data_IF_387841050427
#
_entry.id   IF_387841050427
#
_cell.length_a   1.000
_cell.length_b   1.000
_cell.length_c   1.000
_cell.angle_alpha   90.00
_cell.angle_beta   90.00
_cell.angle_gamma   90.00
#
_symmetry.space_group_name_H-M   'P 1'
#
loop_
_entity.id
_entity.type
_entity.pdbx_description
1 polymer ?
#
# COMPACT_ATOMS: atom_id res chain seq x y z
N UNK A 1 -9.77 -19.16 10.81
CA UNK A 1 -8.54 -19.75 11.26
C UNK A 1 -7.94 -20.61 10.41
N UNK A 2 -7.31 -20.44 9.39
CA UNK A 2 -6.87 -21.96 8.43
C UNK A 2 -5.85 -22.61 9.51
N UNK A 3 -5.99 -24.19 8.71
CA UNK A 3 -4.93 -25.02 10.23
C UNK A 3 -3.69 -25.33 9.04
N UNK A 4 -2.93 -24.25 8.24
CA UNK A 4 -2.10 -24.56 7.65
C UNK A 4 -0.95 -24.58 8.79
N UNK A 5 -0.13 -25.55 8.53
CA UNK A 5 1.35 -25.52 9.63
C UNK A 5 2.72 -25.24 8.54
N UNK A 6 3.47 -24.60 9.02
CA UNK A 6 4.78 -24.04 7.97
C UNK A 6 5.63 -24.68 9.05
N UNK A 7 6.89 -25.00 8.53
CA UNK A 7 8.34 -25.41 9.45
C UNK A 7 8.62 -24.13 9.97
N UNK A 8 8.57 -22.86 9.19
CA UNK A 8 9.27 -21.96 9.97
C UNK A 8 8.12 -20.74 10.60
N UNK A 9 8.67 -20.48 11.44
CA UNK A 9 8.00 -19.19 12.09
C UNK A 9 7.67 -18.09 11.66
N UNK A 10 8.46 -17.51 10.76
CA UNK A 10 8.74 -16.48 9.43
C UNK A 10 7.59 -16.76 8.49
N UNK A 11 7.92 -17.93 7.84
CA UNK A 11 6.84 -18.41 7.01
C UNK A 11 4.95 -18.55 7.62
N UNK A 12 5.10 -18.95 9.05
CA UNK A 12 3.90 -18.48 9.26
C UNK A 12 3.31 -17.33 9.55
N UNK A 13 4.39 -16.76 10.28
CA UNK A 13 3.68 -14.69 10.29
C UNK A 13 3.70 -14.28 8.71
N UNK A 14 4.51 -14.40 7.51
CA UNK A 14 3.68 -14.27 5.77
C UNK A 14 2.93 -14.59 5.90
N UNK A 15 2.70 -15.86 6.16
CA UNK A 15 1.41 -16.70 5.99
C UNK A 15 -0.06 -15.78 5.89
N UNK A 16 0.58 -15.52 7.76
CA UNK A 16 -0.81 -15.01 8.47
C UNK A 16 -1.31 -13.19 7.90
N UNK A 17 -0.02 -12.50 8.24
CA UNK A 17 -0.14 -11.40 7.34
C UNK A 17 -0.94 -10.89 5.66
N UNK A 18 -0.25 -11.90 5.12
CA UNK A 18 -0.58 -12.05 2.94
C UNK A 18 -2.32 -12.73 3.78
N UNK A 19 -2.28 -13.74 4.17
CA UNK A 19 -3.63 -14.66 3.81
C UNK A 19 -4.52 -14.67 4.91
N UNK A 20 -4.33 -13.90 6.13
CA UNK A 20 -5.38 -13.33 7.38
C UNK A 20 -4.91 -11.77 7.61
N UNK A 21 -4.90 -10.63 6.85
CA UNK A 21 -4.84 -9.44 7.31
C UNK A 21 -5.91 -9.12 8.06
N UNK A 22 -6.90 -9.70 8.20
CA UNK A 22 -8.09 -9.22 9.26
C UNK A 22 -8.02 -9.89 10.36
N UNK A 23 -7.02 -10.85 10.85
CA UNK A 23 -6.45 -12.13 11.55
C UNK A 23 -7.00 -11.12 13.01
N UNK A 24 -8.11 -11.66 13.83
CA UNK A 24 -8.05 -10.64 15.32
C UNK A 24 -6.79 -10.73 16.64
N UNK A 25 -5.93 -11.60 16.68
CA UNK A 25 -5.00 -11.91 17.28
C UNK A 25 -3.91 -10.72 16.98
N UNK A 26 -3.67 -9.76 17.22
CA UNK A 26 -3.15 -8.70 17.00
C UNK A 26 -2.60 -8.50 18.75
N UNK A 27 -0.98 -8.46 18.34
CA UNK A 27 -0.50 -8.35 20.25
C UNK A 27 0.54 -7.00 20.15
N UNK A 28 -0.96 -6.28 21.12
CA UNK A 28 -0.53 -5.00 21.75
C UNK A 28 -0.31 -4.68 23.18
N UNK A 29 0.82 -3.93 23.02
CA UNK A 29 1.68 -3.59 24.08
C UNK A 29 -0.13 -2.42 25.24
N UNK A 30 -0.09 -3.00 26.32
CA UNK A 30 -0.95 -2.65 27.09
C UNK A 30 -0.24 -1.14 28.11
N UNK A 31 0.63 -0.76 27.82
CA UNK A 31 1.52 0.69 28.22
C UNK A 31 1.78 1.52 27.35
N UNK A 32 1.85 1.52 26.11
CA UNK A 32 2.05 2.00 24.92
C UNK A 32 1.25 2.19 23.59
N UNK A 33 0.57 1.14 24.03
CA UNK A 33 -0.64 0.98 22.51
C UNK A 33 -0.02 0.10 20.99
N UNK A 34 1.56 0.34 21.30
CA UNK A 34 2.10 -0.48 20.22
C UNK A 34 1.84 -2.17 19.65
N UNK A 35 1.28 -1.87 18.50
CA UNK A 35 1.47 -3.35 17.94
C UNK A 35 2.36 -4.13 17.71
N UNK A 36 2.64 -5.62 17.60
CA UNK A 36 3.88 -6.41 17.51
C UNK A 36 3.14 -7.10 16.53
N UNK A 37 4.20 -8.02 16.11
CA UNK A 37 4.33 -9.41 14.89
C UNK A 37 3.32 -10.27 15.89
N UNK A 38 3.98 -10.83 16.76
CA UNK A 38 4.55 -11.76 17.96
C UNK A 38 4.12 -11.67 19.47
N UNK A 39 3.46 -12.50 20.29
CA UNK A 39 3.12 -12.36 21.56
C UNK A 39 5.12 -12.22 22.30
N UNK A 40 5.59 -13.18 22.14
CA UNK A 40 7.00 -13.26 22.56
C UNK A 40 7.86 -11.69 22.64
N UNK A 41 7.56 -11.31 21.64
CA UNK A 41 7.98 -9.55 21.13
C UNK A 41 7.36 -8.64 22.18
N UNK A 42 6.12 -8.42 22.19
CA UNK A 42 5.18 -7.53 23.11
C UNK A 42 5.96 -8.24 24.23
N UNK A 43 6.13 -9.09 24.74
CA UNK A 43 6.07 -9.47 26.28
C UNK A 43 7.47 -8.79 26.54
N UNK A 44 8.49 -9.19 25.72
CA UNK A 44 9.64 -8.60 26.18
C UNK A 44 9.81 -6.97 25.98
N UNK A 45 9.24 -6.01 25.33
CA UNK A 45 8.69 -4.96 25.44
C UNK A 45 8.01 -4.42 25.95
N UNK A 46 6.99 -5.19 27.44
CA UNK A 46 6.35 -4.75 28.33
C UNK A 46 7.52 -4.63 29.34
N UNK A 47 8.55 -5.53 29.32
CA UNK A 47 9.46 -5.44 31.02
C UNK A 47 10.32 -4.01 30.30
N UNK A 48 10.14 -3.10 29.25
CA UNK A 48 10.86 -2.09 29.04
C UNK A 48 10.21 -0.84 30.01
N UNK A 49 8.71 -1.10 30.65
CA UNK A 49 7.23 -0.39 31.07
C UNK A 49 7.87 -0.69 32.44
N UNK A 50 7.23 0.45 33.38
CA UNK A 50 7.66 0.56 34.48
C UNK A 50 5.83 -0.59 35.07
N UNK A 51 6.01 -0.81 36.05
CA UNK A 51 5.23 -1.96 35.90
C UNK A 51 3.93 -1.49 37.31
N UNK A 52 4.39 0.26 37.95
CA UNK A 52 3.58 0.80 38.18
C UNK A 52 2.11 1.23 37.81
N UNK A 53 2.31 1.47 36.30
CA UNK A 53 1.42 2.02 35.50
C UNK A 53 0.08 0.76 35.29
N UNK A 54 0.31 -0.51 35.61
CA UNK A 54 -0.59 -1.50 35.72
C UNK A 54 -1.37 -1.85 36.84
N UNK A 55 -0.87 -1.46 37.77
CA UNK A 55 -1.43 -1.39 38.84
C UNK A 55 -2.46 -0.32 39.61
N UNK A 56 -2.29 0.98 38.56
CA UNK A 56 -3.27 1.59 38.67
C UNK A 56 -4.61 1.64 37.94
N UNK A 57 -5.03 0.27 38.53
CA UNK A 57 -6.20 0.26 37.95
C UNK A 57 -7.69 1.64 37.33
N UNK A 58 -7.94 2.21 38.18
CA UNK A 58 -8.33 3.69 38.04
C UNK A 58 -8.16 4.23 37.20
N UNK A 59 -6.79 4.08 36.49
CA UNK A 59 -6.25 4.62 34.66
C UNK A 59 -6.56 4.10 33.86
N UNK A 60 -6.85 2.73 33.76
CA UNK A 60 -7.30 2.03 32.52
C UNK A 60 -8.63 2.33 32.13
N UNK A 61 -8.32 2.02 30.60
CA UNK A 61 -9.40 2.63 29.48
C UNK A 61 -9.22 1.20 28.88
N UNK A 62 -10.62 1.08 28.23
CA UNK A 62 -11.58 0.66 27.15
C UNK A 62 -10.97 1.13 25.65
N UNK A 63 -10.86 0.37 24.92
CA UNK A 63 -10.97 0.57 23.39
C UNK A 63 -12.62 0.47 23.12
N UNK A 64 -13.55 1.19 22.58
CA UNK A 64 -14.87 1.22 22.19
C UNK A 64 -14.77 0.21 21.13
N UNK A 65 -13.89 0.55 19.99
CA UNK A 65 -13.70 -0.02 18.91
C UNK A 65 -13.48 -1.40 18.99
N UNK A 66 -13.12 -2.15 19.92
CA UNK A 66 -12.04 -3.55 19.84
C UNK A 66 -11.94 -3.96 21.27
N UNK A 67 -12.62 -3.64 22.42
CA UNK A 67 -11.99 -4.10 23.71
C UNK A 67 -10.75 -4.35 24.52
N UNK A 68 -9.91 -3.64 23.59
CA UNK A 68 -8.63 -4.05 24.21
C UNK A 68 -8.63 -3.09 25.34
N UNK A 69 -7.99 -3.66 26.64
CA UNK A 69 -7.40 -2.76 27.96
C UNK A 69 -6.47 -1.66 27.63
N UNK A 70 -5.88 -0.53 28.07
CA UNK A 70 -4.96 -0.11 28.11
C UNK A 70 -4.68 0.75 29.78
N UNK A 71 -3.70 0.99 30.09
CA UNK A 71 -3.03 1.17 31.59
C UNK A 71 -3.50 2.62 31.48
N UNK A 72 -3.30 3.60 30.37
CA UNK A 72 -2.80 4.84 30.55
C UNK A 72 -3.87 5.26 29.08
N UNK A 73 -4.27 6.56 29.13
CA UNK A 73 -4.87 7.35 28.19
C UNK A 73 -4.42 7.52 27.06
N UNK A 74 -2.98 7.56 27.40
CA UNK A 74 -1.74 7.46 25.64
C UNK A 74 -1.89 6.72 25.09
N UNK A 75 -1.48 5.39 25.74
CA UNK A 75 -1.55 4.02 24.89
C UNK A 75 -3.14 3.91 24.06
N UNK A 76 -3.88 4.16 24.81
CA UNK A 76 -5.43 4.41 23.83
C UNK A 76 -5.23 4.89 23.20
N UNK A 77 -5.05 6.15 23.23
CA UNK A 77 -4.71 6.95 22.15
C UNK A 77 -4.03 6.76 20.80
N UNK A 78 -2.76 6.26 21.04
CA UNK A 78 -1.80 5.39 20.35
C UNK A 78 -2.06 4.64 19.13
N UNK A 79 -3.49 3.60 20.19
CA UNK A 79 -3.86 2.15 19.55
C UNK A 79 -5.32 2.88 18.36
N UNK A 80 -5.97 3.58 18.96
CA UNK A 80 -7.00 4.04 18.25
C UNK A 80 -6.68 4.99 17.00
N UNK A 81 -5.70 5.72 16.69
CA UNK A 81 -5.03 6.40 15.86
C UNK A 81 -4.18 5.45 15.12
N UNK A 82 -3.20 4.60 15.43
CA UNK A 82 -2.72 3.75 14.54
C UNK A 82 -3.27 2.26 13.99
N UNK A 83 -4.92 1.86 14.79
CA UNK A 83 -5.43 0.36 14.17
C UNK A 83 -6.52 1.19 13.89
N UNK A 84 -7.75 2.65 14.70
CA UNK A 84 -8.70 2.10 13.81
C UNK A 84 -9.10 3.25 13.04
N UNK A 85 -8.01 4.54 13.46
CA UNK A 85 -8.07 5.60 12.68
C UNK A 85 -7.02 5.84 11.74
N UNK A 86 -5.85 4.65 11.43
CA UNK A 86 -4.79 4.61 10.50
C UNK A 86 -5.22 4.80 9.15
N UNK A 87 -6.04 5.05 8.98
CA UNK A 87 -6.06 5.73 6.85
C UNK A 87 -5.91 6.82 7.25
N UNK A 88 -6.91 7.53 8.40
CA UNK A 88 -7.54 8.99 8.66
C UNK A 88 -5.67 9.82 8.89
N UNK A 89 -4.61 8.92 9.53
CA UNK A 89 -3.63 9.63 10.47
C UNK A 89 -2.47 9.79 9.35
N UNK A 90 -2.40 8.70 8.19
CA UNK A 90 -1.84 8.65 7.06
C UNK A 90 -2.43 9.40 5.86
N UNK A 91 -3.65 10.03 6.20
CA UNK A 91 -3.95 10.41 5.16
C UNK A 91 -3.38 12.40 4.90
N UNK A 92 -2.20 12.43 3.57
CA UNK A 92 -2.06 13.50 3.30
C UNK A 92 -3.34 14.37 2.62
N UNK A 93 -3.81 15.30 2.66
CA UNK A 93 -4.63 16.19 1.87
C UNK A 93 -4.10 16.09 0.62
N UNK A 94 -5.10 14.66 -0.17
CA UNK A 94 -4.92 14.61 -1.38
C UNK A 94 -5.64 15.26 -2.48
N UNK A 95 -4.58 16.62 -3.21
CA UNK A 95 -5.15 17.35 -4.54
C UNK A 95 -6.30 16.79 -5.19
N UNK A 96 -6.12 15.23 -5.67
CA UNK A 96 -6.84 14.89 -6.01
C UNK A 96 -6.94 13.37 -6.15
N UNK A 97 -7.54 12.58 -5.72
CA UNK A 97 -8.08 11.38 -5.18
C UNK A 97 -7.71 10.32 -5.88
N UNK A 98 -7.12 9.20 -5.60
CA UNK A 98 -6.93 8.07 -6.88
C UNK A 98 -7.58 7.58 -7.57
N UNK A 99 -7.51 7.00 -9.02
CA UNK A 99 -8.69 6.19 -9.35
C UNK A 99 -8.94 5.41 -8.65
N UNK A 100 -10.65 4.41 -9.08
CA UNK A 100 -10.98 3.41 -8.03
C UNK A 100 -10.22 2.28 -8.84
N UNK A 101 -10.75 1.24 -8.66
CA UNK A 101 -10.86 0.19 -9.12
C UNK A 101 -11.61 -0.54 -10.61
N UNK A 102 -12.67 0.83 -10.82
CA UNK A 102 -14.00 0.65 -11.75
C UNK A 102 -13.15 1.03 -12.51
N UNK A 103 -13.49 0.62 -13.40
CA UNK A 103 -13.29 0.49 -15.00
C UNK A 103 -14.01 0.74 -15.84
N UNK A 104 -14.50 1.61 -17.29
CA UNK A 104 -15.42 1.60 -18.27
C UNK A 104 -14.86 1.80 -19.15
N UNK A 105 -15.73 0.97 -20.31
CA UNK A 105 -14.38 1.20 -21.64
C UNK A 105 -15.34 2.08 -22.47
N UNK A 106 -15.09 2.61 -23.14
CA UNK A 106 -15.40 3.65 -24.17
C UNK A 106 -15.46 2.94 -25.83
N UNK A 107 -16.25 3.43 -26.98
CA UNK A 107 -17.11 2.85 -28.25
C UNK A 107 -15.51 2.77 -29.05
N UNK A 108 -14.69 2.93 -28.63
CA UNK A 108 -13.58 2.32 -29.22
C UNK A 108 -12.83 1.16 -28.25
N UNK A 109 -13.23 0.77 -27.60
CA UNK A 109 -12.62 -0.53 -27.17
C UNK A 109 -11.50 0.09 -25.81
N UNK A 110 -11.50 1.22 -25.56
CA UNK A 110 -10.22 1.74 -24.38
C UNK A 110 -10.87 1.87 -23.54
N UNK A 111 -10.29 0.86 -22.17
CA UNK A 111 -10.22 0.74 -20.78
C UNK A 111 -9.64 2.28 -20.70
N UNK A 112 -10.91 2.92 -19.74
CA UNK A 112 -11.02 4.12 -18.75
C UNK A 112 -10.83 3.85 -17.38
N UNK A 113 -10.01 4.72 -16.55
CA UNK A 113 -9.65 4.57 -14.95
C UNK A 113 -11.26 5.48 -14.99
N UNK A 114 -12.02 5.34 -13.55
CA UNK A 114 -12.97 5.77 -13.00
C UNK A 114 -12.71 6.69 -11.79
N UNK A 115 -12.79 7.63 -11.57
CA UNK A 115 -12.22 8.93 -10.46
C UNK A 115 -13.96 9.11 -9.80
N UNK A 116 -13.77 8.97 -8.34
CA UNK A 116 -14.79 9.51 -7.41
C UNK A 116 -14.07 10.60 -6.65
N UNK A 117 -15.01 11.96 -6.51
CA UNK A 117 -15.13 12.84 -5.45
C UNK A 117 -14.65 12.39 -4.30
N UNK A 118 -14.16 12.39 -3.11
CA UNK A 118 -14.23 12.29 -1.99
C UNK A 118 -15.00 12.79 -0.94
N UNK A 119 -15.29 14.18 -1.28
CA UNK A 119 -16.66 14.96 -0.44
C UNK A 119 -17.83 14.36 -0.87
N UNK A 120 -18.37 14.41 -1.92
CA UNK A 120 -19.49 14.12 -2.69
C UNK A 120 -20.13 13.37 -3.73
N UNK A 121 -18.75 12.18 -3.50
CA UNK A 121 -19.39 10.94 -4.31
C UNK A 121 -19.77 10.78 -5.79
N UNK A 122 -19.66 12.55 -6.15
CA UNK A 122 -19.65 12.08 -7.86
C UNK A 122 -18.75 11.59 -8.93
N UNK A 123 -18.97 10.89 -9.65
CA UNK A 123 -18.61 9.79 -10.42
C UNK A 123 -18.05 10.80 -11.69
N UNK A 124 -16.42 10.76 -12.16
CA UNK A 124 -15.69 11.05 -13.31
C UNK A 124 -14.95 10.05 -13.95
N UNK A 125 -14.63 9.92 -15.38
CA UNK A 125 -14.07 9.52 -16.33
C UNK A 125 -12.36 10.19 -16.55
N UNK A 126 -12.23 11.28 -16.10
CA UNK A 126 -11.23 12.62 -16.68
C UNK A 126 -11.05 13.21 -15.19
N UNK A 127 -9.82 12.78 -14.70
CA UNK A 127 -8.77 13.35 -13.52
C UNK A 127 -9.53 15.07 -13.77
N UNK A 128 -8.86 15.79 -14.64
CA UNK A 128 -8.76 17.33 -15.01
C UNK A 128 -10.19 17.66 -14.47
N UNK A 129 -11.88 16.50 -15.08
CA UNK A 129 -13.00 16.80 -15.26
C UNK A 129 -13.01 16.82 -13.33
N UNK A 130 -12.40 16.11 -12.62
CA UNK A 130 -12.81 15.64 -11.52
C UNK A 130 -12.12 17.35 -10.13
N UNK A 131 -10.65 17.32 -10.65
CA UNK A 131 -10.02 18.56 -10.50
C UNK A 131 -10.97 19.98 -10.44
N UNK A 132 -11.45 20.08 -11.57
CA UNK A 132 -12.13 21.22 -11.90
C UNK A 132 -13.39 21.14 -11.00
N UNK A 133 -14.07 19.92 -10.74
CA UNK A 133 -15.24 19.58 -9.41
C UNK A 133 -14.51 20.38 -8.19
N UNK A 134 -13.45 19.88 -7.68
CA UNK A 134 -12.73 20.16 -6.63
C UNK A 134 -12.91 21.62 -6.41
N UNK A 135 -12.05 22.38 -7.35
CA UNK A 135 -12.08 23.93 -6.83
C UNK A 135 -13.08 24.46 -7.14
N UNK A 136 -14.31 24.02 -8.12
CA UNK A 136 -15.75 24.97 -8.48
C UNK A 136 -16.36 24.44 -7.18
N UNK A 137 -16.43 23.45 -6.76
CA UNK A 137 -17.84 22.97 -5.84
C UNK A 137 -17.30 23.01 -4.47
N UNK A 138 -16.67 23.07 -4.30
CA UNK A 138 -15.55 22.26 -2.97
C UNK A 138 -14.82 23.46 -1.90
N UNK A 139 -14.72 24.31 -1.08
CA UNK A 139 -14.07 25.19 -0.28
C UNK A 139 -12.18 24.56 -0.37
N UNK A 140 -11.53 25.35 0.00
CA UNK A 140 -10.12 25.08 0.03
C UNK A 140 -10.19 24.41 1.64
N UNK A 141 -10.57 24.75 2.35
CA UNK A 141 -10.77 24.36 3.64
C UNK A 141 -11.38 23.09 4.19
N UNK A 142 -12.46 22.52 3.22
CA UNK A 142 -13.55 20.99 2.93
C UNK A 142 -11.85 20.30 2.06
N UNK A 143 -11.41 20.52 0.98
CA UNK A 143 -10.40 20.36 0.58
C UNK A 143 -9.10 19.57 1.78
N UNK A 144 -8.64 20.43 2.28
CA UNK A 144 -7.60 20.92 3.06
C UNK A 144 -7.53 19.78 4.17
N UNK A 145 -9.23 19.97 4.94
CA UNK A 145 -9.70 19.71 6.39
C UNK A 145 -9.08 18.08 6.00
N UNK A 146 -8.54 17.80 7.34
CA UNK A 146 -8.64 16.30 7.99
C UNK A 146 -9.80 15.60 8.59
N UNK A 147 -10.45 14.46 7.47
CA UNK A 147 -11.41 14.66 7.51
C UNK A 147 -11.72 13.20 9.15
N UNK A 148 -12.38 13.15 10.25
CA UNK A 148 -12.56 12.25 10.70
C UNK A 148 -12.60 10.95 10.97
N UNK A 149 -13.30 10.38 9.68
CA UNK A 149 -13.06 9.27 9.27
C UNK A 149 -13.25 9.24 7.99
N UNK A 150 -12.76 7.69 7.15
CA UNK A 150 -12.14 7.68 5.75
C UNK A 150 -13.19 5.95 5.52
N UNK A 151 -14.27 6.24 4.46
CA UNK A 151 -14.80 5.08 4.36
C UNK A 151 -14.23 4.36 3.37
N UNK A 152 -14.15 3.63 2.54
CA UNK A 152 -13.41 2.82 1.96
C UNK A 152 -14.44 1.87 0.98
N UNK A 153 -14.39 2.01 -0.13
CA UNK A 153 -15.39 1.21 -1.01
C UNK A 153 -14.98 -0.20 -1.03
N UNK A 154 -15.75 -1.54 -1.07
CA UNK A 154 -15.28 -2.71 -0.48
C UNK A 154 -15.22 -3.25 -2.31
N UNK A 155 -15.82 -2.72 -2.95
CA UNK A 155 -16.11 -3.22 -4.36
C UNK A 155 -14.77 -2.56 -5.27
N UNK A 156 -14.81 -1.18 -5.21
CA UNK A 156 -14.15 -0.48 -6.13
C UNK A 156 -13.14 -0.06 -5.87
N UNK A 157 -12.98 0.19 -4.13
CA UNK A 157 -11.68 0.39 -3.31
C UNK A 157 -11.47 2.14 -3.43
N UNK A 158 -12.71 2.93 -4.00
CA UNK A 158 -12.49 4.41 -4.14
C UNK A 158 -12.89 4.78 -2.40
N UNK A 159 -12.75 6.10 -1.81
CA UNK A 159 -11.86 6.88 -0.74
C UNK A 159 -13.35 7.87 0.00
N UNK A 160 -13.70 7.83 1.03
CA UNK A 160 -14.78 9.17 0.93
C UNK A 160 -14.43 9.76 2.23
N UNK A 161 -14.62 10.92 2.78
CA UNK A 161 -14.39 11.67 3.56
C UNK A 161 -16.09 11.91 4.55
N UNK A 162 -17.46 11.49 3.60
CA UNK A 162 -18.39 11.59 4.63
C UNK A 162 -19.45 10.66 3.99
N UNK A 163 -20.20 9.75 5.18
CA UNK A 163 -20.94 8.86 4.90
C UNK A 163 -21.94 9.36 3.63
N UNK A 164 -22.38 10.53 3.33
CA UNK A 164 -23.51 10.79 2.72
C UNK A 164 -22.14 10.55 0.55
N UNK A 165 -21.42 11.06 0.68
CA UNK A 165 -20.54 10.69 -0.39
C UNK A 165 -20.61 9.94 -1.14
N UNK A 166 -20.57 8.38 0.22
CA UNK A 166 -20.04 7.17 0.13
C UNK A 166 -21.82 6.64 -0.24
N UNK A 167 -23.07 7.12 -0.11
CA UNK A 167 -24.00 6.43 -0.23
C UNK A 167 -24.27 6.89 -1.67
N UNK A 168 -24.28 8.03 -2.01
CA UNK A 168 -24.12 8.91 -3.31
C UNK A 168 -22.82 8.03 -4.46
N UNK A 169 -21.84 7.65 -3.97
CA UNK A 169 -21.27 6.80 -4.84
C UNK A 169 -21.74 5.37 -4.92
N UNK A 170 -22.19 4.93 -4.25
CA UNK A 170 -23.35 2.91 -4.28
C UNK A 170 -24.18 3.31 -5.16
N UNK A 171 -24.65 4.38 -5.92
CA UNK A 171 -25.73 4.55 -6.47
C UNK A 171 -24.72 4.29 -8.03
N UNK A 172 -23.67 4.54 -8.24
CA UNK A 172 -22.77 4.37 -9.55
C UNK A 172 -22.68 2.66 -9.82
N UNK A 173 -22.59 2.14 -8.75
CA UNK A 173 -22.50 0.66 -9.18
C UNK A 173 -23.34 -0.15 -9.80
N UNK A 174 -23.07 -0.69 -10.89
CA UNK A 174 -23.75 -1.69 -11.80
C UNK A 174 -23.67 -3.38 -11.59
N UNK A 175 -24.43 -4.32 -11.64
CA UNK A 175 -23.69 -5.82 -12.05
C UNK A 175 -22.73 -6.18 -13.10
N UNK A 176 -23.08 -5.06 -14.05
CA UNK A 176 -21.92 -5.05 -15.01
C UNK A 176 -20.66 -4.73 -15.55
N UNK A 177 -20.12 -3.65 -14.17
CA UNK A 177 -19.55 -2.99 -14.02
C UNK A 177 -18.17 -3.80 -13.64
N UNK A 178 -17.05 -3.16 -14.74
CA UNK A 178 -15.85 -3.95 -14.74
C UNK A 178 -14.63 -3.62 -13.45
N UNK A 179 -14.21 -4.56 -13.20
CA UNK A 179 -13.38 -3.71 -11.96
C UNK A 179 -11.72 -4.63 -12.31
N UNK A 180 -10.23 -3.74 -11.91
CA UNK A 180 -9.52 -4.45 -12.27
C UNK A 180 -9.11 -4.99 -10.96
N UNK A 181 -8.67 -6.40 -11.12
CA UNK A 181 -7.87 -6.87 -9.87
C UNK A 181 -6.22 -6.64 -9.57
N UNK A 182 -5.75 -6.15 -9.86
CA UNK A 182 -4.05 -5.79 -10.02
C UNK A 182 -3.80 -4.60 -10.49
N UNK A 183 -2.66 -3.66 -9.73
CA UNK A 183 -3.08 -2.17 -10.14
C UNK A 183 -1.34 -2.55 -11.53
N UNK A 184 -1.08 -3.87 -11.79
CA UNK A 184 0.13 -4.57 -13.05
C UNK A 184 -1.06 -4.50 -14.17
N UNK A 185 -2.25 -5.03 -14.10
CA UNK A 185 -2.95 -5.21 -14.76
C UNK A 185 -3.83 -3.65 -15.40
N UNK A 186 -4.22 -2.51 -14.42
CA UNK A 186 -4.69 -1.70 -14.41
C UNK A 186 -3.17 -0.54 -15.71
N UNK A 187 -2.03 -0.75 -15.35
CA UNK A 187 -0.89 -0.41 -16.36
C UNK A 187 -0.74 -0.54 -17.54
N UNK A 188 -1.04 -2.31 -17.76
CA UNK A 188 -1.03 -2.49 -18.98
C UNK A 188 -2.12 -2.86 -19.70
N UNK A 189 -3.64 -2.26 -19.07
CA UNK A 189 -4.86 -2.25 -19.77
C UNK A 189 -5.37 -0.75 -20.15
N UNK A 190 -5.33 0.23 -19.31
CA UNK A 190 -5.38 1.72 -19.49
C UNK A 190 -4.26 2.04 -20.01
N UNK A 191 -4.33 1.79 -21.31
CA UNK A 191 -3.19 2.61 -22.49
C UNK A 191 -3.59 3.87 -22.58
N UNK A 192 -4.67 4.54 -21.89
CA UNK A 192 -4.91 5.95 -21.95
C UNK A 192 -4.18 6.34 -20.38
N UNK A 193 -2.90 5.91 -19.86
CA UNK A 193 -2.77 7.04 -18.47
C UNK A 193 -2.67 8.19 -18.82
N UNK A 194 -4.02 9.18 -18.85
CA UNK A 194 -4.43 10.57 -18.85
C UNK A 194 -3.98 11.17 -20.42
N UNK A 195 -5.11 11.74 -20.52
CA UNK A 195 -4.80 12.57 -21.56
C UNK A 195 -4.39 14.10 -21.16
N UNK A 196 -3.58 13.91 -20.11
CA UNK A 196 -2.58 14.72 -19.41
C UNK A 196 -2.03 15.42 -20.91
N UNK A 197 -1.54 16.47 -20.97
CA UNK A 197 -0.82 17.82 -22.12
C UNK A 197 0.70 17.58 -21.11
N UNK A 198 1.16 16.14 -21.73
CA UNK A 198 2.77 15.68 -21.16
C UNK A 198 3.26 16.42 -21.58
N UNK A 199 3.96 17.93 -21.10
CA UNK A 199 5.10 18.80 -21.58
C UNK A 199 6.15 18.09 -22.46
N UNK A 200 6.62 16.90 -21.72
CA UNK A 200 7.90 15.94 -22.28
C UNK A 200 7.27 16.01 -23.84
N UNK A 201 5.76 15.44 -24.36
CA UNK A 201 5.51 15.62 -25.87
C UNK A 201 5.36 16.91 -26.56
N UNK A 202 5.26 17.77 -25.79
CA UNK A 202 5.82 19.26 -26.98
C UNK A 202 6.68 19.14 -26.65
N UNK A 203 7.19 19.83 -28.35
CA UNK A 203 8.68 19.95 -28.85
C UNK A 203 8.62 21.02 -28.60
N UNK A 204 9.70 21.48 -27.55
CA UNK A 204 10.38 22.95 -26.85
C UNK A 204 10.72 23.96 -28.09
N UNK A 205 10.26 25.03 -28.09
CA UNK A 205 10.34 26.56 -29.33
C UNK A 205 12.17 26.54 -29.39
N UNK A 206 12.38 25.84 -28.43
CA UNK A 206 14.20 25.94 -28.12
C UNK A 206 14.96 25.09 -29.04
N UNK A 207 14.25 24.11 -29.58
CA UNK A 207 15.13 23.19 -30.50
C UNK A 207 15.23 23.90 -32.06
N UNK A 208 14.88 24.80 -31.76
CA UNK A 208 14.95 26.06 -33.28
C UNK A 208 16.10 26.81 -33.07
N UNK A 209 16.35 27.22 -32.08
CA UNK A 209 17.71 27.79 -31.53
C UNK A 209 18.75 27.32 -30.78
N UNK A 210 18.84 25.81 -30.60
CA UNK A 210 19.67 24.71 -30.41
C UNK A 210 20.22 23.94 -31.46
N UNK A 211 22.02 24.19 -32.42
CA UNK A 211 22.51 23.72 -33.27
C UNK A 211 22.28 22.72 -33.21
N UNK A 212 22.00 21.55 -34.27
CA UNK A 212 22.13 20.24 -34.18
C UNK A 212 23.77 19.99 -34.88
N UNK A 213 24.10 19.15 -33.52
CA UNK A 213 25.52 18.59 -33.91
C UNK A 213 25.22 16.97 -34.25
N UNK A 214 24.97 17.10 -35.42
CA UNK A 214 25.10 15.72 -36.46
C UNK A 214 26.46 14.80 -35.82
N UNK A 215 26.66 14.36 -34.56
CA UNK A 215 27.17 13.32 -34.36
C UNK A 215 26.96 11.90 -34.15
N UNK A 216 27.26 10.92 -35.12
CA UNK A 216 26.54 9.59 -35.27
C UNK A 216 26.28 8.75 -33.41
N UNK A 217 25.07 8.48 -33.41
CA UNK A 217 25.32 7.86 -32.35
C UNK A 217 25.87 6.24 -32.66
N UNK A 218 27.30 5.70 -31.79
CA UNK A 218 27.30 4.50 -31.88
C UNK A 218 26.40 3.71 -30.68
N UNK A 219 26.10 2.94 -31.43
CA UNK A 219 25.33 1.82 -30.55
C UNK A 219 26.39 1.19 -29.54
N UNK A 220 26.07 1.89 -28.09
CA UNK A 220 26.48 1.03 -26.72
C UNK A 220 26.10 -0.20 -26.65
N UNK A 221 27.18 -1.16 -26.67
CA UNK A 221 27.33 -2.48 -26.45
C UNK A 221 26.95 -2.80 -24.74
N UNK A 222 25.87 -3.39 -24.75
CA UNK A 222 26.05 -4.10 -23.09
C UNK A 222 27.16 -4.86 -22.46
N UNK A 223 27.63 -4.31 -21.53
CA UNK A 223 28.87 -4.78 -20.60
C UNK A 223 28.43 -4.78 -19.19
N UNK A 224 28.50 -6.42 -19.01
CA UNK A 224 28.68 -6.93 -17.78
C UNK A 224 29.12 -6.59 -17.18
N UNK A 225 29.01 -5.99 -15.26
CA UNK A 225 29.61 -5.58 -14.23
C UNK A 225 30.20 -6.55 -13.50
N UNK A 226 31.69 -7.13 -13.52
CA UNK A 226 31.99 -8.30 -12.44
C UNK A 226 32.89 -7.22 -12.28
N UNK A 227 32.95 -7.49 -10.46
CA UNK A 227 33.98 -6.87 -9.55
C UNK A 227 35.15 -7.57 -9.63
N UNK A 228 35.93 -6.59 -9.61
CA UNK A 228 37.71 -6.85 -9.07
C UNK A 228 38.09 -5.66 -8.03
N UNK A 229 38.61 -5.97 -6.89
CA UNK A 229 39.16 -4.90 -6.45
C UNK A 229 40.79 -4.82 -6.73
N UNK A 230 41.08 -3.55 -5.58
CA UNK A 230 43.14 -3.09 -5.98
C UNK A 230 42.64 -2.97 -4.74
N UNK A 231 43.41 -3.15 -3.79
CA UNK A 231 44.16 -3.06 -2.58
C UNK A 231 45.13 -1.64 -2.16
N UNK A 232 44.94 -1.16 -1.44
CA UNK A 232 46.40 -0.05 -0.83
C UNK A 232 45.95 -0.99 0.87
N UNK A 233 47.93 -1.71 1.16
CA UNK A 233 48.27 -1.25 2.37
C UNK A 233 47.96 -1.11 3.75
N UNK A 234 47.99 -1.38 4.75
CA UNK A 234 49.81 -2.08 5.73
C UNK A 234 48.83 -2.53 7.07
N UNK A 235 48.56 -3.54 7.29
CA UNK A 235 49.46 -3.81 8.80
C UNK A 235 49.19 -5.09 9.57
N UNK A 236 50.67 -6.12 9.83
CA UNK A 236 51.04 -7.41 10.16
C UNK A 236 49.79 -7.66 11.26
N UNK A 237 49.70 -8.71 11.89
CA UNK A 237 49.96 -9.52 12.96
C UNK A 237 49.29 -11.15 12.17
N UNK A 238 50.30 -12.18 12.82
CA UNK A 238 50.54 -13.23 12.53
C UNK A 238 49.09 -14.18 13.11
N UNK A 239 48.50 -15.72 11.93
CA UNK A 239 49.13 -16.69 12.67
C UNK A 239 48.13 -18.13 12.05
N UNK A 240 48.55 -18.51 11.07
CA UNK A 240 47.99 -19.68 10.12
C UNK A 240 46.97 -20.64 10.59
N UNK A 241 46.62 -21.40 9.51
CA UNK A 241 45.97 -22.82 9.11
C UNK A 241 44.76 -23.01 8.54
N UNK A 242 45.04 -23.60 6.98
CA UNK A 242 44.61 -24.24 6.80
C UNK A 242 43.03 -25.29 6.06
N UNK A 243 42.30 -25.06 5.43
CA UNK A 243 42.19 -25.98 4.36
C UNK A 243 40.69 -26.76 4.82
N UNK A 244 40.10 -26.99 3.39
CA UNK A 244 39.70 -27.20 2.69
C UNK A 244 38.11 -27.19 2.27
N UNK A 245 37.65 -27.02 0.96
CA UNK A 245 36.62 -26.91 -0.16
C UNK A 245 36.24 -28.45 -0.50
N UNK A 246 35.46 -28.73 -1.53
CA UNK A 246 34.21 -28.39 -1.65
C UNK A 246 32.99 -29.80 -1.63
N UNK A 247 31.64 -29.69 -2.13
CA UNK A 247 30.90 -30.11 -2.60
C UNK A 247 29.72 -30.80 -2.54
N UNK A 248 28.54 -30.59 -3.35
CA UNK A 248 27.78 -30.17 -4.61
C UNK A 248 26.26 -30.10 -4.93
N UNK A 249 25.73 -29.08 -5.63
CA UNK A 249 24.86 -28.85 -6.45
C UNK A 249 23.46 -30.13 -6.14
N UNK A 250 22.42 -29.60 -6.07
CA UNK A 250 21.60 -29.82 -7.50
C UNK A 250 19.95 -29.55 -7.44
N UNK A 251 19.75 -28.49 -8.45
CA UNK A 251 18.62 -27.78 -9.01
C UNK A 251 17.10 -28.71 -9.19
N UNK A 252 16.05 -28.39 -9.08
CA UNK A 252 15.04 -29.11 -9.65
C UNK A 252 14.05 -28.30 -9.74
N UNK A 253 13.58 -27.90 -11.52
CA UNK A 253 12.20 -27.12 -11.51
C UNK A 253 11.16 -28.07 -12.16
N UNK A 254 9.56 -27.38 -11.41
CA UNK A 254 8.60 -27.54 -11.96
C UNK A 254 7.75 -26.42 -12.22
N UNK A 255 6.93 -26.53 -13.19
CA UNK A 255 5.82 -25.71 -13.67
C UNK A 255 4.65 -26.30 -13.97
N UNK A 256 3.55 -25.70 -13.17
CA UNK A 256 2.35 -26.42 -13.45
C UNK A 256 1.24 -25.45 -13.54
N UNK A 257 -0.09 -25.39 -14.33
CA UNK A 257 -0.65 -24.68 -14.91
C UNK A 257 -2.15 -24.18 -14.35
N UNK A 258 -2.68 -23.16 -14.67
CA UNK A 258 -4.34 -22.60 -14.40
C UNK A 258 -5.11 -23.71 -14.38
N UNK A 259 -6.43 -23.59 -13.86
CA UNK A 259 -7.80 -23.55 -13.97
C UNK A 259 -8.66 -23.27 -12.90
N UNK A 260 -10.07 -22.11 -13.69
CA UNK A 260 -10.72 -21.38 -12.58
C UNK A 260 -11.38 -21.60 -11.94
N UNK A 261 -11.90 -20.73 -10.69
CA UNK A 261 -12.70 -21.64 -9.51
C UNK A 261 -14.58 -20.92 -9.75
N UNK A 262 -15.29 -21.30 -10.15
CA UNK A 262 -17.05 -20.99 -9.89
C UNK A 262 -17.03 -21.53 -8.36
N UNK A 263 -18.17 -21.16 -7.81
CA UNK A 263 -18.59 -21.47 -6.53
C UNK A 263 -17.98 -21.76 -5.15
N UNK A 264 -18.25 -21.15 -4.68
CA UNK A 264 -18.71 -21.23 -3.26
C UNK A 264 -19.63 -20.49 -1.95
N UNK A 265 -20.98 -20.10 -2.29
CA UNK A 265 -21.51 -19.65 -1.13
C UNK A 265 -22.28 -20.90 -0.72
N UNK A 266 -22.29 -20.92 0.54
CA UNK A 266 -23.87 -21.89 1.15
C UNK A 266 -23.21 -23.09 1.46
N UNK A 267 -22.76 -22.95 2.96
CA UNK A 267 -23.13 -24.10 3.93
C UNK A 267 -22.59 -23.32 5.16
#
# INVERSE_FOLDING_TARGET
>A
MCGKTFESVTATIRHRFKVHPNSPTKFFCHYCGMQFPLKTHRDNHQTSHDSSESKRTELHKKCEDCDVLFYNGKALDYHCRSIHKRMVHLFQPIATPPPSNKIKVNSMNDALSVYYCHLCGAEYVIKFNLQRHLERAHTQEEREAVPEDLIKCTVCAALFCSKRAYEVHNTYHQPNDLYVTSEQQRLQTVTKVDQDFDIRRVEGVAEKYVPKDNTPKRLAKSWHKLKRTQNVEVRQTDYSSSDDEPGATNDSSDSDSELPLKQRICS
#
